data_IF_632440930436
#
_entry.id   IF_632440930436
#
_cell.length_a   1.000
_cell.length_b   1.000
_cell.length_c   1.000
_cell.angle_alpha   90.00
_cell.angle_beta   90.00
_cell.angle_gamma   90.00
#
_symmetry.space_group_name_H-M   'P 1'
#
loop_
_entity.id
_entity.type
_entity.pdbx_description
1 polymer ?
#
# COMPACT_ATOMS: atom_id res chain seq x y z
N UNK A 1 -33.85 11.51 -94.39
CA UNK A 1 -34.37 10.40 -93.60
C UNK A 1 -32.95 9.64 -92.97
N UNK A 2 -32.87 9.73 -91.68
CA UNK A 2 -33.27 8.86 -90.97
C UNK A 2 -33.27 8.90 -89.70
N UNK A 3 -34.33 8.99 -88.72
CA UNK A 3 -34.42 9.07 -87.46
C UNK A 3 -34.79 7.44 -87.01
N UNK A 4 -34.24 7.10 -86.01
CA UNK A 4 -34.87 6.15 -84.96
C UNK A 4 -33.84 5.58 -84.01
N UNK A 5 -33.93 5.97 -82.82
CA UNK A 5 -33.20 5.01 -81.60
C UNK A 5 -34.07 3.72 -81.21
N UNK A 6 -33.30 2.69 -80.53
CA UNK A 6 -33.36 2.48 -79.23
C UNK A 6 -32.99 1.01 -79.28
N UNK A 7 -32.29 0.27 -77.83
CA UNK A 7 -31.58 -0.36 -76.99
C UNK A 7 -32.01 -2.06 -77.67
N UNK A 8 -31.07 -2.32 -77.44
CA UNK A 8 -30.84 -4.13 -76.46
C UNK A 8 -29.76 -3.83 -75.55
N UNK A 9 -30.79 -4.66 -74.02
CA UNK A 9 -29.74 -5.67 -73.04
C UNK A 9 -29.56 -6.77 -73.74
N UNK A 10 -27.95 -7.08 -72.86
CA UNK A 10 -28.18 -9.12 -72.62
C UNK A 10 -27.01 -9.15 -72.04
N UNK A 11 -27.10 -9.99 -70.53
CA UNK A 11 -26.21 -9.98 -70.26
C UNK A 11 -24.66 -11.20 -70.22
N UNK A 12 -23.52 -10.78 -69.89
CA UNK A 12 -22.16 -11.81 -70.07
C UNK A 12 -22.30 -12.48 -68.52
N UNK A 13 -21.98 -13.52 -69.09
CA UNK A 13 -21.50 -14.68 -68.18
C UNK A 13 -19.64 -14.97 -68.06
N UNK A 14 -19.12 -16.09 -67.10
CA UNK A 14 -17.78 -15.39 -66.63
C UNK A 14 -16.83 -16.33 -67.76
N UNK A 15 -15.24 -15.59 -67.13
CA UNK A 15 -14.09 -16.15 -68.00
C UNK A 15 -13.59 -16.93 -66.67
N UNK A 16 -12.65 -18.02 -67.06
CA UNK A 16 -12.16 -18.93 -66.36
C UNK A 16 -10.86 -18.33 -66.46
N UNK A 17 -9.96 -18.71 -65.54
CA UNK A 17 -8.68 -18.51 -64.77
C UNK A 17 -7.52 -20.04 -64.54
N UNK A 18 -6.55 -19.80 -65.17
CA UNK A 18 -6.41 -21.71 -65.28
C UNK A 18 -5.28 -21.48 -63.72
N UNK A 19 -5.31 -22.90 -63.34
CA UNK A 19 -4.08 -22.83 -62.77
C UNK A 19 -3.00 -23.59 -62.63
N UNK A 20 -1.81 -23.73 -62.34
CA UNK A 20 -0.77 -24.16 -62.15
C UNK A 20 0.61 -23.83 -61.11
N UNK A 21 0.84 -24.82 -60.66
CA UNK A 21 2.20 -24.93 -60.17
C UNK A 21 2.37 -24.09 -58.42
N UNK A 22 2.88 -25.02 -57.57
CA UNK A 22 3.93 -26.27 -57.36
C UNK A 22 3.50 -26.30 -56.10
N UNK A 23 2.56 -27.25 -55.52
CA UNK A 23 2.68 -28.02 -54.58
C UNK A 23 3.35 -28.63 -53.51
N UNK A 24 4.90 -28.35 -54.48
CA UNK A 24 5.64 -29.67 -53.79
C UNK A 24 6.94 -29.32 -52.90
N UNK A 25 7.01 -28.41 -52.56
CA UNK A 25 8.29 -27.94 -51.56
C UNK A 25 7.98 -28.09 -49.90
N UNK A 26 6.47 -27.61 -49.92
CA UNK A 26 6.38 -27.88 -48.27
C UNK A 26 6.12 -28.73 -47.31
N UNK A 27 6.61 -30.19 -48.23
CA UNK A 27 6.32 -31.57 -47.68
C UNK A 27 7.79 -31.85 -47.24
N UNK A 28 8.53 -31.28 -47.31
CA UNK A 28 10.17 -31.55 -47.27
C UNK A 28 10.43 -30.97 -45.91
N UNK A 29 9.63 -30.06 -45.17
CA UNK A 29 10.39 -29.51 -44.04
C UNK A 29 9.85 -29.92 -43.04
N UNK A 30 8.98 -30.72 -43.09
CA UNK A 30 8.09 -31.40 -42.34
C UNK A 30 8.94 -32.90 -41.32
N UNK A 31 9.31 -33.33 -42.26
CA UNK A 31 10.38 -34.19 -42.54
C UNK A 31 11.71 -33.98 -41.33
N UNK A 32 12.12 -33.49 -40.93
CA UNK A 32 13.13 -33.25 -40.46
C UNK A 32 13.09 -33.32 -39.04
N UNK A 33 13.92 -34.34 -38.11
CA UNK A 33 13.57 -34.70 -37.26
C UNK A 33 14.65 -33.26 -36.49
N UNK A 34 13.47 -32.91 -35.45
CA UNK A 34 14.20 -31.37 -34.50
C UNK A 34 15.56 -32.08 -33.79
N UNK A 35 16.19 -31.41 -33.54
CA UNK A 35 17.76 -31.78 -32.87
C UNK A 35 17.67 -30.99 -31.96
N UNK A 36 16.95 -31.98 -30.96
CA UNK A 36 17.37 -31.67 -29.58
C UNK A 36 18.68 -31.29 -28.98
N UNK A 37 18.27 -30.04 -28.69
CA UNK A 37 19.94 -29.58 -27.87
C UNK A 37 20.05 -30.02 -26.58
N UNK A 38 20.66 -31.41 -26.80
CA UNK A 38 20.98 -31.95 -25.27
C UNK A 38 21.74 -30.76 -24.83
N UNK A 39 22.01 -30.68 -23.27
CA UNK A 39 22.35 -29.84 -22.01
C UNK A 39 24.07 -29.01 -23.08
N UNK A 40 24.43 -27.91 -23.33
CA UNK A 40 25.44 -27.35 -22.88
C UNK A 40 24.54 -25.92 -22.04
N UNK A 41 24.14 -26.24 -21.07
CA UNK A 41 24.34 -24.58 -19.97
C UNK A 41 25.45 -23.91 -19.87
N UNK A 42 25.50 -23.12 -20.72
CA UNK A 42 26.52 -21.99 -20.83
C UNK A 42 25.56 -20.78 -21.26
N UNK A 43 25.03 -19.55 -19.88
CA UNK A 43 24.29 -18.54 -20.30
C UNK A 43 24.91 -17.39 -20.75
N UNK A 44 25.42 -17.29 -21.81
CA UNK A 44 26.41 -15.83 -22.49
C UNK A 44 25.23 -14.76 -22.16
N UNK A 45 25.66 -13.79 -21.27
CA UNK A 45 25.30 -12.45 -21.04
C UNK A 45 25.57 -12.39 -22.52
N UNK A 46 24.79 -11.13 -23.14
CA UNK A 46 24.87 -10.00 -24.22
C UNK A 46 25.12 -8.86 -23.92
N UNK A 47 26.35 -8.12 -23.71
CA UNK A 47 26.29 -6.39 -23.38
C UNK A 47 25.86 -5.79 -24.50
N UNK A 48 25.82 -4.37 -23.76
CA UNK A 48 25.60 -3.00 -24.93
C UNK A 48 26.77 -2.91 -25.78
N UNK A 49 26.49 -2.90 -27.16
CA UNK A 49 27.19 -2.31 -28.25
C UNK A 49 28.56 -1.02 -27.56
N UNK A 50 29.35 -1.04 -27.86
CA UNK A 50 30.12 0.51 -27.44
C UNK A 50 30.76 0.62 -28.89
N UNK A 51 30.07 2.00 -28.78
CA UNK A 51 30.88 2.80 -29.80
C UNK A 51 32.31 3.39 -29.58
N UNK A 52 33.10 2.63 -30.84
CA UNK A 52 34.57 3.72 -30.54
C UNK A 52 34.81 3.97 -32.08
N UNK A 53 35.92 4.87 -31.54
CA UNK A 53 36.28 5.61 -33.03
C UNK A 53 36.44 4.74 -34.47
N UNK A 54 36.36 3.28 -34.33
CA UNK A 54 36.50 2.50 -35.45
C UNK A 54 35.43 2.02 -35.66
N UNK A 55 34.25 1.84 -35.24
CA UNK A 55 32.76 1.49 -35.45
C UNK A 55 32.23 0.87 -34.05
N UNK A 56 31.37 0.43 -34.14
CA UNK A 56 30.06 -0.37 -32.66
C UNK A 56 30.49 -1.57 -32.55
N UNK A 57 31.23 -2.18 -31.53
CA UNK A 57 31.57 -3.48 -31.39
C UNK A 57 30.84 -4.12 -30.09
N UNK A 58 30.25 -5.06 -30.46
CA UNK A 58 29.49 -6.15 -29.46
C UNK A 58 30.01 -7.01 -28.26
N UNK A 59 29.80 -6.70 -27.43
CA UNK A 59 30.47 -7.69 -26.74
C UNK A 59 29.70 -8.70 -25.85
N UNK A 60 30.32 -9.70 -25.77
CA UNK A 60 29.82 -11.39 -24.67
C UNK A 60 30.39 -11.45 -23.64
N UNK A 61 29.39 -12.25 -22.59
CA UNK A 61 30.34 -12.46 -21.49
C UNK A 61 29.57 -14.07 -21.40
N UNK A 62 30.49 -15.17 -20.75
CA UNK A 62 29.95 -16.54 -20.43
C UNK A 62 30.01 -16.51 -18.87
N UNK A 63 29.03 -17.03 -18.62
CA UNK A 63 28.51 -17.04 -17.08
C UNK A 63 28.24 -18.95 -16.88
N UNK A 64 28.91 -19.30 -16.22
CA UNK A 64 28.75 -21.12 -15.78
C UNK A 64 28.15 -21.23 -14.87
N UNK A 65 27.20 -22.69 -14.76
CA UNK A 65 26.53 -22.86 -13.21
C UNK A 65 27.23 -24.36 -13.47
N UNK A 66 26.88 -24.80 -11.82
CA UNK A 66 26.95 -25.99 -11.39
C UNK A 66 25.93 -26.25 -10.84
N UNK A 67 25.28 -27.64 -11.48
CA UNK A 67 23.72 -28.39 -11.39
C UNK A 67 24.73 -30.18 -10.75
N UNK A 68 24.13 -30.44 -9.57
CA UNK A 68 22.98 -31.16 -9.59
C UNK A 68 23.06 -31.70 -8.70
N UNK A 69 21.60 -33.29 -8.13
CA UNK A 69 20.41 -33.41 -8.37
C UNK A 69 19.90 -33.36 -6.92
N UNK A 70 18.41 -33.79 -6.79
CA UNK A 70 17.11 -34.42 -6.84
C UNK A 70 16.52 -34.35 -4.92
N UNK A 71 15.41 -34.06 -4.63
CA UNK A 71 14.07 -34.94 -5.11
C UNK A 71 12.90 -33.99 -4.42
N UNK A 72 11.86 -34.34 -5.42
CA UNK A 72 10.38 -33.42 -5.21
C UNK A 72 9.31 -33.45 -4.32
N UNK A 73 8.63 -32.16 -3.80
CA UNK A 73 7.77 -32.11 -3.91
C UNK A 73 6.92 -31.06 -2.55
N UNK A 74 5.73 -30.54 -2.99
CA UNK A 74 4.82 -29.10 -2.67
C UNK A 74 4.66 -29.54 -1.37
N UNK A 75 5.19 -27.58 -0.65
CA UNK A 75 4.20 -26.99 0.20
C UNK A 75 4.79 -25.74 0.41
N UNK A 76 3.98 -25.11 0.52
CA UNK A 76 4.00 -23.52 0.57
C UNK A 76 4.73 -22.94 1.91
N UNK A 77 5.38 -21.76 1.81
CA UNK A 77 6.39 -20.93 2.33
C UNK A 77 5.75 -20.50 3.36
N UNK A 78 5.61 -20.79 4.54
CA UNK A 78 5.82 -20.04 6.16
C UNK A 78 6.93 -19.95 6.80
N UNK A 79 7.44 -18.49 7.02
CA UNK A 79 8.57 -18.01 8.29
C UNK A 79 9.80 -19.05 8.75
N UNK A 80 11.03 -18.19 8.17
CA UNK A 80 12.11 -18.25 8.89
C UNK A 80 13.49 -18.37 8.18
N UNK A 81 14.07 -17.10 8.22
CA UNK A 81 15.37 -16.57 9.27
C UNK A 81 15.68 -15.05 8.77
N UNK A 82 16.05 -14.34 9.77
CA UNK A 82 17.41 -14.25 10.38
C UNK A 82 18.70 -13.77 9.85
N UNK A 83 19.07 -12.17 9.70
CA UNK A 83 19.99 -11.88 10.09
C UNK A 83 21.49 -12.15 9.12
N UNK A 84 21.93 -11.59 8.17
CA UNK A 84 23.28 -10.64 7.81
C UNK A 84 23.60 -10.04 6.98
N UNK A 85 23.35 -8.08 7.44
CA UNK A 85 24.01 -7.36 6.87
C UNK A 85 24.93 -6.62 7.80
N UNK A 86 25.99 -6.89 7.75
CA UNK A 86 27.30 -5.79 7.81
C UNK A 86 28.35 -6.47 7.14
N UNK A 87 28.60 -5.61 6.05
CA UNK A 87 29.33 -5.48 4.88
C UNK A 87 29.59 -4.30 3.81
N UNK A 88 30.21 -3.03 4.43
CA UNK A 88 30.06 -2.05 3.34
C UNK A 88 30.67 -2.08 1.94
N UNK A 89 30.53 -2.04 0.77
CA UNK A 89 30.76 -1.89 -0.73
C UNK A 89 31.83 -0.52 -0.70
N UNK A 90 32.99 -0.78 -0.43
CA UNK A 90 33.81 0.36 -1.38
C UNK A 90 33.45 0.59 -3.15
N UNK A 91 33.36 2.03 -3.27
CA UNK A 91 33.64 2.46 -4.90
C UNK A 91 33.67 3.79 -4.53
N UNK A 92 34.74 4.28 -6.10
CA UNK A 92 35.73 4.52 -6.13
C UNK A 92 36.49 6.59 -6.34
N UNK A 93 37.63 6.64 -5.45
CA UNK A 93 38.39 7.99 -5.78
C UNK A 93 37.79 8.48 -7.34
N UNK A 94 36.96 9.77 -7.00
CA UNK A 94 36.56 10.88 -7.84
C UNK A 94 37.02 12.28 -7.55
N UNK A 95 37.97 12.90 -7.32
CA UNK A 95 37.96 14.54 -7.09
C UNK A 95 37.33 15.30 -6.02
N UNK A 96 38.14 15.66 -5.05
CA UNK A 96 37.37 16.63 -4.34
C UNK A 96 37.45 18.24 -4.86
N UNK A 97 36.18 18.82 -5.19
CA UNK A 97 35.83 20.07 -4.79
C UNK A 97 35.80 20.27 -3.83
N UNK A 98 36.79 21.16 -2.54
CA UNK A 98 36.33 22.21 -1.79
C UNK A 98 35.73 23.07 -1.48
N UNK A 99 34.24 22.79 -1.08
CA UNK A 99 33.57 24.09 -0.38
C UNK A 99 32.95 23.95 0.33
N UNK A 100 32.85 24.14 1.37
CA UNK A 100 31.12 24.57 2.97
C UNK A 100 31.74 23.44 3.51
N UNK A 101 32.46 22.94 4.01
CA UNK A 101 32.87 22.41 5.56
C UNK A 101 32.54 23.46 6.99
N UNK A 102 31.56 24.58 7.21
CA UNK A 102 31.61 25.29 8.10
C UNK A 102 31.13 25.02 9.30
N UNK A 103 31.45 24.52 10.36
CA UNK A 103 31.11 24.22 11.28
C UNK A 103 29.98 24.97 11.45
N UNK A 104 28.58 24.21 11.56
CA UNK A 104 27.16 24.57 12.09
C UNK A 104 27.14 24.56 13.64
N UNK A 105 27.45 26.27 14.20
CA UNK A 105 26.35 26.47 15.71
C UNK A 105 25.15 25.45 15.80
N UNK A 106 25.12 25.42 17.03
CA UNK A 106 24.04 24.27 17.53
C UNK A 106 22.85 25.21 17.47
N UNK A 107 23.01 26.63 17.58
CA UNK A 107 22.00 27.47 17.52
C UNK A 107 21.16 27.27 15.66
N UNK A 108 22.09 27.81 15.46
CA UNK A 108 21.92 28.16 13.79
C UNK A 108 21.19 26.31 13.29
N UNK A 109 21.30 25.18 13.63
CA UNK A 109 20.83 23.70 13.17
C UNK A 109 19.72 23.59 13.84
N UNK A 110 19.18 24.44 14.79
CA UNK A 110 17.55 24.60 16.23
C UNK A 110 16.81 25.12 14.62
N UNK A 111 17.29 26.61 14.68
CA UNK A 111 16.46 27.19 13.86
C UNK A 111 16.03 27.08 12.65
N UNK A 112 16.94 25.98 11.78
CA UNK A 112 16.57 25.47 10.47
C UNK A 112 15.44 24.54 11.20
N UNK A 113 15.60 23.44 11.84
CA UNK A 113 14.80 22.85 12.02
C UNK A 113 13.18 23.25 12.53
N UNK A 114 12.98 24.57 12.86
CA UNK A 114 11.87 25.41 13.20
C UNK A 114 11.38 25.60 12.38
N UNK A 115 12.02 26.06 11.24
CA UNK A 115 11.60 26.62 9.77
C UNK A 115 11.46 25.58 8.75
N UNK A 116 12.44 24.69 9.05
CA UNK A 116 11.62 23.23 8.29
C UNK A 116 10.47 22.66 8.90
N UNK A 117 9.78 22.80 10.20
CA UNK A 117 8.56 22.54 10.93
C UNK A 117 7.46 23.23 10.59
N UNK A 118 7.97 24.60 10.38
CA UNK A 118 6.92 25.47 10.08
C UNK A 118 6.22 25.42 8.94
N UNK A 119 7.43 25.08 7.44
CA UNK A 119 7.29 25.12 6.09
C UNK A 119 6.51 23.87 6.18
N UNK A 120 6.67 22.79 6.86
CA UNK A 120 5.47 21.38 6.81
C UNK A 120 4.20 21.44 7.68
N UNK A 121 4.45 22.07 8.17
CA UNK A 121 2.91 22.59 8.92
C UNK A 121 1.96 23.48 8.48
N UNK A 122 2.82 24.11 7.29
CA UNK A 122 1.63 25.18 6.17
C UNK A 122 1.33 24.42 5.50
N UNK A 123 2.46 23.41 4.94
CA UNK A 123 2.10 22.43 3.59
C UNK A 123 1.36 21.08 3.87
N UNK A 124 1.30 20.96 5.37
CA UNK A 124 0.04 19.50 5.47
C UNK A 124 -1.38 20.71 5.67
N UNK A 125 -1.44 22.06 6.16
CA UNK A 125 -2.65 22.42 5.97
C UNK A 125 -3.03 23.05 4.88
N UNK A 126 -2.23 23.79 3.74
CA UNK A 126 -2.54 23.87 2.42
C UNK A 126 -3.09 22.20 2.00
N UNK A 127 -2.55 21.23 2.05
CA UNK A 127 -3.41 20.02 1.20
C UNK A 127 -4.51 19.61 2.05
N UNK A 128 -4.16 19.85 3.29
CA UNK A 128 -6.14 19.35 4.24
C UNK A 128 -6.64 20.27 3.66
N UNK A 129 -6.61 21.59 3.84
CA UNK A 129 -7.99 22.40 3.67
C UNK A 129 -8.08 22.58 1.74
N UNK A 130 -7.26 21.85 0.74
CA UNK A 130 -7.58 22.07 -0.57
C UNK A 130 -8.36 20.81 -0.46
N UNK A 131 -8.15 19.91 0.36
CA UNK A 131 -9.13 18.30 0.15
C UNK A 131 -10.63 18.47 0.52
N UNK A 132 -10.28 19.38 1.88
CA UNK A 132 -11.59 19.68 2.47
C UNK A 132 -12.53 20.76 1.67
N UNK A 133 -12.06 21.27 0.72
CA UNK A 133 -13.17 22.34 -0.37
C UNK A 133 -13.33 21.61 -1.46
N UNK A 134 -12.60 20.95 -1.95
CA UNK A 134 -13.23 19.98 -3.49
C UNK A 134 -12.40 18.52 -3.65
N UNK A 135 -13.13 17.78 -2.41
CA UNK A 135 -12.38 16.40 -2.18
C UNK A 135 -12.51 15.30 -3.37
N UNK A 136 -13.30 15.45 -4.74
CA UNK A 136 -13.38 15.04 -5.94
C UNK A 136 -12.09 15.54 -6.66
N UNK A 137 -11.71 16.38 -6.75
CA UNK A 137 -10.64 17.06 -7.91
C UNK A 137 -9.49 16.75 -7.22
N UNK A 138 -9.31 17.47 -5.71
CA UNK A 138 -7.98 16.98 -4.98
C UNK A 138 -7.66 15.90 -4.38
N UNK A 139 -8.40 14.60 -4.13
CA UNK A 139 -8.08 13.78 -4.26
C UNK A 139 -6.26 12.95 -4.45
N UNK A 140 -5.69 13.51 -5.20
CA UNK A 140 -4.15 13.45 -4.99
C UNK A 140 -3.57 13.39 -3.82
N UNK A 141 -4.21 14.74 -2.84
CA UNK A 141 -3.19 15.57 -1.91
C UNK A 141 -3.11 14.47 -0.66
N UNK A 142 -4.07 13.40 -0.86
CA UNK A 142 -3.90 12.44 0.33
C UNK A 142 -3.14 11.36 -0.17
N UNK A 143 -2.50 11.15 -1.43
CA UNK A 143 -0.72 10.54 -1.79
C UNK A 143 0.31 10.94 -0.75
N UNK A 144 -0.18 12.52 -0.68
CA UNK A 144 1.12 13.16 0.16
C UNK A 144 1.07 12.88 1.51
N UNK A 145 -0.18 13.37 2.09
CA UNK A 145 -0.28 13.27 3.28
C UNK A 145 -0.09 11.80 4.24
N UNK A 146 -0.33 11.23 3.33
CA UNK A 146 -0.11 9.22 3.59
C UNK A 146 1.34 9.15 3.83
N UNK A 147 2.54 9.88 2.92
CA UNK A 147 3.75 9.41 2.59
C UNK A 147 4.39 10.36 3.86
N UNK A 148 3.63 11.86 4.02
CA UNK A 148 4.06 12.30 5.17
C UNK A 148 4.28 10.93 6.88
N UNK A 149 2.54 10.41 6.51
CA UNK A 149 2.52 9.25 7.74
C UNK A 149 3.36 8.46 7.34
N UNK A 150 3.64 7.97 6.66
CA UNK A 150 4.58 6.89 6.05
C UNK A 150 6.40 7.19 6.46
N UNK A 151 7.05 8.07 5.93
CA UNK A 151 7.96 8.43 5.90
C UNK A 151 8.70 9.50 7.06
N UNK A 152 7.31 10.72 6.99
CA UNK A 152 7.87 11.92 8.12
C UNK A 152 9.13 12.57 7.08
N UNK A 153 9.83 13.55 7.89
CA UNK A 153 10.66 14.09 7.42
C UNK A 153 12.03 14.05 8.05
N UNK A 154 13.31 14.21 7.76
CA UNK A 154 14.45 13.67 7.33
C UNK A 154 14.38 15.09 9.52
N UNK A 155 15.29 14.23 10.53
CA UNK A 155 15.38 15.56 11.79
C UNK A 155 14.03 15.54 12.19
N UNK A 156 13.04 15.59 11.41
CA UNK A 156 11.69 16.14 12.89
C UNK A 156 10.80 14.59 11.98
N UNK A 157 10.94 13.64 12.20
CA UNK A 157 9.76 12.58 11.19
C UNK A 157 9.47 11.93 12.67
N UNK A 158 9.33 12.21 13.65
CA UNK A 158 8.67 12.19 14.49
C UNK A 158 7.31 12.93 14.74
N UNK A 159 7.36 14.11 14.63
CA UNK A 159 6.28 15.47 14.92
C UNK A 159 5.40 15.42 13.44
N UNK A 160 6.15 15.76 12.46
CA UNK A 160 5.73 15.56 10.90
C UNK A 160 4.60 13.93 11.08
N UNK A 161 5.31 12.97 11.37
CA UNK A 161 3.94 11.88 12.09
C UNK A 161 3.15 11.79 12.23
N UNK A 162 3.09 12.69 13.75
CA UNK A 162 2.31 12.74 14.60
C UNK A 162 1.14 13.71 13.79
N UNK A 163 1.88 14.89 13.39
CA UNK A 163 0.70 16.32 12.52
C UNK A 163 -0.02 15.87 12.00
N UNK A 164 0.59 14.73 10.20
CA UNK A 164 -0.06 14.26 9.38
C UNK A 164 -1.13 13.17 9.68
N UNK A 165 -0.81 12.34 11.13
CA UNK A 165 -1.97 11.33 11.56
C UNK A 165 -2.75 12.22 11.52
N UNK A 166 -2.81 12.86 12.24
CA UNK A 166 -3.59 13.66 13.23
C UNK A 166 -4.67 14.27 11.67
N UNK A 167 -4.21 15.48 10.97
CA UNK A 167 -4.70 15.81 10.01
C UNK A 167 -5.27 14.85 9.20
N UNK A 168 -5.13 14.16 8.74
CA UNK A 168 -5.60 13.06 8.18
C UNK A 168 -7.04 12.64 8.96
N UNK A 169 -6.54 12.18 10.19
CA UNK A 169 -8.10 11.57 11.04
C UNK A 169 -9.56 12.78 10.68
N UNK A 170 -8.91 14.21 10.94
CA UNK A 170 -10.03 15.35 10.87
C UNK A 170 -10.51 15.41 9.03
N UNK A 171 -9.74 14.98 8.21
CA UNK A 171 -9.76 15.21 7.13
C UNK A 171 -10.94 14.28 6.50
N UNK A 172 -10.26 12.88 7.11
CA UNK A 172 -11.13 11.80 6.90
C UNK A 172 -12.83 11.68 7.22
N UNK A 173 -12.68 12.34 8.86
CA UNK A 173 -14.22 12.71 9.40
C UNK A 173 -14.74 13.60 8.61
N UNK A 174 -14.43 14.51 8.29
CA UNK A 174 -15.30 15.37 7.12
C UNK A 174 -15.60 14.70 5.88
N UNK A 175 -14.66 13.98 4.89
CA UNK A 175 -14.88 13.37 3.71
C UNK A 175 -15.24 12.29 3.44
N UNK A 176 -15.28 11.67 4.37
CA UNK A 176 -16.06 9.95 4.39
C UNK A 176 -17.58 9.95 4.14
N UNK A 177 -17.61 9.26 3.38
CA UNK A 177 -19.26 9.36 3.29
C UNK A 177 -20.21 8.04 4.25
N UNK A 178 -21.42 8.78 4.46
CA UNK A 178 -21.91 7.51 5.37
C UNK A 178 -22.22 6.40 5.16
N UNK A 179 -21.87 5.78 4.05
CA UNK A 179 -22.29 4.45 3.09
C UNK A 179 -21.14 3.80 3.09
N UNK A 180 -21.10 2.51 3.35
CA UNK A 180 -19.82 1.62 2.79
C UNK A 180 -19.71 1.62 1.00
N UNK A 181 -18.64 2.15 0.79
CA UNK A 181 -18.27 2.20 -0.72
C UNK A 181 -18.08 0.78 -0.88
N UNK A 182 -19.36 0.15 -2.24
CA UNK A 182 -19.20 -1.07 -2.37
C UNK A 182 -18.19 -1.29 -3.91
N UNK A 183 -17.64 -2.46 -4.06
CA UNK A 183 -17.21 -2.42 -5.50
C UNK A 183 -18.09 -2.35 -6.73
N UNK A 184 -18.54 -1.72 -7.89
CA UNK A 184 -19.48 -1.93 -8.80
C UNK A 184 -19.28 -2.97 -9.08
N UNK A 185 -18.93 -4.08 -9.80
CA UNK A 185 -19.19 -5.42 -9.48
C UNK A 185 -19.87 -6.08 -8.85
N UNK A 186 -20.45 -5.53 -7.34
CA UNK A 186 -21.53 -6.22 -6.65
C UNK A 186 -22.81 -5.45 -7.08
N UNK A 187 -22.89 -4.30 -7.45
CA UNK A 187 -23.87 -3.84 -7.82
C UNK A 187 -24.78 -4.03 -9.34
N UNK A 188 -23.98 -5.69 -9.83
CA UNK A 188 -25.02 -5.85 -11.22
C UNK A 188 -24.31 -4.85 -12.79
N UNK A 189 -23.89 -3.78 -12.09
CA UNK A 189 -23.09 -3.36 -13.10
C UNK A 189 -21.64 -4.02 -13.70
N UNK A 190 -21.28 -4.82 -14.57
CA UNK A 190 -20.20 -5.49 -14.93
C UNK A 190 -19.45 -4.46 -14.98
N UNK A 191 -18.34 -4.61 -15.45
CA UNK A 191 -16.90 -3.95 -15.68
C UNK A 191 -16.78 -3.45 -17.49
N UNK A 192 -18.27 -3.60 -18.09
CA UNK A 192 -18.35 -2.92 -19.43
C UNK A 192 -19.91 -2.12 -19.74
N UNK A 193 -20.55 -2.13 -18.31
CA UNK A 193 -21.97 -1.15 -18.03
C UNK A 193 -21.19 -0.14 -18.82
N UNK A 194 -22.09 1.13 -19.73
CA UNK A 194 -21.49 2.15 -20.49
C UNK A 194 -22.69 3.38 -19.07
N UNK A 195 -21.28 3.46 -17.81
CA UNK A 195 -21.82 4.83 -16.94
C UNK A 195 -21.52 5.78 -17.78
N UNK A 196 -22.58 7.06 -16.78
CA UNK A 196 -22.63 8.09 -17.43
C UNK A 196 -21.01 9.23 -16.97
N UNK A 197 -20.53 9.67 -17.85
CA UNK A 197 -19.21 10.39 -17.23
C UNK A 197 -18.85 11.01 -15.88
N UNK A 198 -19.90 11.24 -15.69
CA UNK A 198 -20.41 11.88 -14.11
C UNK A 198 -19.96 10.91 -12.87
N UNK A 199 -21.06 9.62 -12.91
CA UNK A 199 -21.11 8.47 -12.21
C UNK A 199 -19.71 7.49 -12.24
N UNK A 200 -19.02 7.79 -13.63
CA UNK A 200 -17.60 7.11 -13.36
C UNK A 200 -16.62 7.99 -13.00
N UNK A 201 -16.93 9.26 -12.97
CA UNK A 201 -15.63 9.94 -11.81
C UNK A 201 -16.25 9.76 -10.26
N UNK A 202 -17.34 9.96 -9.61
CA UNK A 202 -17.86 9.79 -8.80
C UNK A 202 -16.97 8.07 -8.41
N UNK A 203 -17.24 7.11 -8.62
CA UNK A 203 -16.75 5.99 -8.85
C UNK A 203 -15.21 5.50 -8.90
N UNK A 204 -14.56 6.43 -9.55
CA UNK A 204 -13.22 6.46 -9.55
C UNK A 204 -12.62 7.34 -8.08
N UNK A 205 -13.49 8.57 -7.85
CA UNK A 205 -12.73 9.06 -6.84
C UNK A 205 -13.39 8.01 -5.32
N UNK A 206 -14.75 7.41 -5.33
CA UNK A 206 -14.41 7.00 -4.19
C UNK A 206 -13.70 5.45 -3.87
N UNK A 207 -13.33 4.60 -5.10
CA UNK A 207 -12.29 3.83 -4.96
C UNK A 207 -10.84 4.30 -4.72
N UNK A 208 -10.39 5.85 -5.08
CA UNK A 208 -9.19 6.34 -4.70
C UNK A 208 -9.43 6.81 -3.13
N UNK A 209 -10.61 7.36 -2.88
CA UNK A 209 -10.48 7.24 -1.26
C UNK A 209 -10.42 6.14 0.08
N UNK A 210 -11.38 5.16 -0.88
CA UNK A 210 -10.79 3.83 -0.27
C UNK A 210 -9.31 3.43 -0.16
N UNK A 211 -8.85 3.69 -1.18
CA UNK A 211 -7.52 2.84 -1.48
C UNK A 211 -6.70 3.77 -0.30
N UNK A 212 -6.51 5.21 -0.45
CA UNK A 212 -5.79 5.69 0.36
C UNK A 212 -6.38 5.77 2.14
N UNK A 213 -7.68 5.84 2.26
CA UNK A 213 -7.97 5.21 3.19
C UNK A 213 -7.80 3.55 4.00
N UNK A 214 -7.41 2.98 3.61
CA UNK A 214 -6.98 1.51 3.44
C UNK A 214 -5.64 1.82 3.71
N UNK A 215 -4.49 2.78 2.64
CA UNK A 215 -3.24 2.96 3.49
C UNK A 215 -3.04 3.83 4.43
N UNK A 216 -3.81 4.76 4.56
CA UNK A 216 -4.02 5.28 6.51
C UNK A 216 -4.11 4.41 7.26
N UNK A 217 -5.37 3.71 7.19
CA UNK A 217 -4.88 2.66 8.15
C UNK A 217 -4.42 1.67 8.49
N UNK A 218 -3.47 1.14 7.71
CA UNK A 218 -2.62 0.18 7.26
C UNK A 218 -1.11 1.10 7.62
N UNK A 219 -1.25 2.22 7.57
CA UNK A 219 -0.21 3.06 8.69
C UNK A 219 0.05 3.31 10.12
N UNK A 220 -1.67 3.28 10.59
CA UNK A 220 -1.62 3.16 11.84
C UNK A 220 -0.81 1.96 12.43
N UNK A 221 -1.95 1.14 11.74
CA UNK A 221 -1.57 -0.13 12.61
C UNK A 221 -0.02 -0.93 12.21
N UNK A 222 0.63 -0.37 11.44
CA UNK A 222 2.49 -0.62 11.30
C UNK A 222 3.05 0.38 12.60
N UNK A 223 2.35 1.28 12.95
CA UNK A 223 3.18 2.68 13.99
C UNK A 223 2.73 1.32 15.15
N UNK A 224 1.24 0.64 15.68
CA UNK A 224 1.02 0.10 17.02
C UNK A 224 2.19 -0.92 16.50
N UNK A 225 1.84 -1.73 15.79
CA UNK A 225 2.64 -2.91 15.73
C UNK A 225 4.35 -3.05 16.08
N UNK A 226 4.56 -2.13 15.53
CA UNK A 226 5.98 -1.28 15.59
C UNK A 226 6.34 -1.14 17.37
N UNK A 227 5.26 0.03 17.74
CA UNK A 227 5.57 0.01 19.17
C UNK A 227 5.76 -0.98 20.33
N UNK A 228 5.02 -1.95 19.87
CA UNK A 228 4.86 -3.20 20.44
C UNK A 228 6.09 -3.91 20.28
N UNK A 229 6.66 -3.85 19.26
CA UNK A 229 7.73 -4.87 19.09
C UNK A 229 9.20 -4.02 20.18
N UNK A 230 8.90 -2.98 19.67
CA UNK A 230 9.95 -1.77 20.67
C UNK A 230 9.82 -1.82 22.11
N UNK A 231 8.61 -2.58 22.42
CA UNK A 231 8.30 -2.46 24.29
C UNK A 231 9.14 -3.77 24.47
N UNK A 232 8.99 -4.71 23.62
CA UNK A 232 10.04 -5.76 24.14
C UNK A 232 11.70 -6.34 23.73
N UNK A 233 11.85 -5.15 23.17
CA UNK A 233 13.28 -5.08 22.96
C UNK A 233 14.70 -3.88 23.56
N UNK A 234 15.30 -4.09 23.95
CA UNK A 234 16.30 -3.23 24.70
C UNK A 234 16.75 -1.57 23.88
N UNK A 235 16.10 -0.63 23.83
CA UNK A 235 15.72 0.65 23.37
C UNK A 235 16.19 1.58 23.98
N UNK A 236 16.74 2.85 23.92
CA UNK A 236 17.39 4.05 24.67
C UNK A 236 15.81 4.64 24.80
N UNK A 237 15.78 5.36 26.42
CA UNK A 237 14.62 5.62 26.96
C UNK A 237 13.94 7.01 25.95
N UNK A 238 15.20 7.53 25.23
CA UNK A 238 14.37 8.75 24.35
C UNK A 238 13.37 7.90 22.78
N UNK A 239 14.29 7.20 22.11
CA UNK A 239 13.18 6.14 21.46
C UNK A 239 12.70 5.89 21.79
N UNK A 240 12.28 5.26 23.28
CA UNK A 240 11.18 4.59 23.02
C UNK A 240 9.84 5.00 23.83
N UNK A 241 10.01 6.64 24.32
CA UNK A 241 9.21 7.89 24.69
C UNK A 241 8.72 8.46 23.11
N UNK A 242 9.78 8.42 22.78
CA UNK A 242 8.79 9.10 21.02
C UNK A 242 7.93 7.98 20.37
N UNK A 243 8.21 6.80 20.27
CA UNK A 243 7.64 6.00 19.70
C UNK A 243 6.31 5.67 20.70
N UNK A 244 6.48 5.86 21.94
CA UNK A 244 5.37 5.75 22.23
C UNK A 244 3.94 6.90 22.29
N UNK A 245 4.68 8.34 22.47
CA UNK A 245 4.09 9.58 21.77
C UNK A 245 3.28 9.39 20.55
N UNK A 246 4.13 8.73 19.51
CA UNK A 246 3.70 8.41 18.06
C UNK A 246 1.98 7.32 18.26
N UNK A 247 2.57 6.33 19.40
CA UNK A 247 1.60 4.91 19.03
C UNK A 247 0.52 5.93 19.82
N UNK A 248 0.42 6.15 20.87
CA UNK A 248 -0.93 7.10 21.19
C UNK A 248 -2.01 8.03 20.25
N UNK A 249 -1.08 9.04 19.41
CA UNK A 249 -1.52 9.54 18.61
C UNK A 249 -2.77 8.76 17.71
N UNK A 250 -1.59 7.75 16.95
CA UNK A 250 -1.88 6.45 16.33
C UNK A 250 -3.65 5.77 16.99
N UNK A 251 -3.25 5.06 18.45
CA UNK A 251 -4.49 4.89 19.25
C UNK A 251 -5.70 6.03 19.18
N UNK A 252 -5.34 7.22 19.53
CA UNK A 252 -6.58 8.38 18.98
C UNK A 252 -7.06 8.53 17.81
N UNK A 253 -6.29 8.34 16.36
CA UNK A 253 -6.91 8.08 15.18
C UNK A 253 -7.45 7.12 14.99
N UNK A 254 -6.99 5.75 15.34
CA UNK A 254 -8.39 4.75 15.17
C UNK A 254 -9.32 5.11 15.94
N UNK A 255 -9.35 4.97 17.26
CA UNK A 255 -10.80 5.50 17.96
C UNK A 255 -11.64 6.66 17.63
N UNK A 256 -10.31 7.36 17.38
CA UNK A 256 -11.45 8.52 16.47
C UNK A 256 -12.60 8.15 14.87
N UNK A 257 -11.65 7.40 14.16
CA UNK A 257 -12.17 7.00 12.59
C UNK A 257 -13.28 5.57 12.98
N UNK A 258 -13.76 4.90 14.02
CA UNK A 258 -13.80 4.04 14.72
C UNK A 258 -15.84 4.76 14.94
N UNK A 259 -15.53 5.79 16.07
CA UNK A 259 -16.62 6.77 16.67
C UNK A 259 -17.13 7.53 15.35
N UNK A 260 -16.29 7.94 14.75
CA UNK A 260 -16.83 9.09 13.88
C UNK A 260 -18.00 7.73 12.52
N UNK A 261 -17.22 7.12 11.52
CA UNK A 261 -17.49 6.08 10.79
C UNK A 261 -17.76 4.79 11.25
N UNK A 262 -18.65 4.33 11.95
CA UNK A 262 -18.60 2.78 12.33
C UNK A 262 -19.17 1.82 11.42
N UNK A 263 -19.68 2.45 10.77
CA UNK A 263 -20.28 1.76 9.69
C UNK A 263 -19.76 1.88 7.98
N UNK A 264 -18.68 2.40 8.40
CA UNK A 264 -17.84 2.68 7.28
C UNK A 264 -16.96 1.29 6.72
N UNK A 265 -16.59 0.97 5.78
CA UNK A 265 -15.39 0.32 5.42
C UNK A 265 -14.29 0.04 5.94
N UNK A 266 -13.86 -1.26 6.64
CA UNK A 266 -12.69 -1.52 7.22
C UNK A 266 -12.72 -1.13 8.90
N UNK A 267 -13.98 -1.07 8.93
CA UNK A 267 -14.40 -1.22 10.50
C UNK A 267 -14.39 -2.01 11.59
N UNK A 268 -14.18 -3.59 10.49
CA UNK A 268 -13.98 -4.79 11.24
C UNK A 268 -12.39 -4.76 11.55
N UNK A 269 -11.22 -4.22 10.58
CA UNK A 269 -9.84 -4.24 11.52
C UNK A 269 -9.86 -2.59 12.15
N UNK A 270 -10.53 -1.51 12.29
CA UNK A 270 -10.24 -0.77 13.78
C UNK A 270 -10.49 -1.19 14.58
N UNK A 271 -12.03 -1.87 14.48
CA UNK A 271 -12.26 -2.41 15.74
C UNK A 271 -11.02 -3.35 16.37
N UNK A 272 -10.80 -4.46 15.20
CA UNK A 272 -9.26 -5.03 15.80
C UNK A 272 -8.31 -4.37 16.27
N UNK A 273 -7.64 -3.10 15.75
CA UNK A 273 -7.16 -2.05 16.78
C UNK A 273 -6.93 -1.91 17.57
N UNK A 274 -8.36 -1.51 17.59
CA UNK A 274 -8.96 -0.93 19.10
C UNK A 274 -8.94 -1.95 20.22
N UNK A 275 -9.29 -2.69 19.73
CA UNK A 275 -9.17 -4.38 21.04
C UNK A 275 -7.91 -4.46 20.83
N UNK A 276 -6.56 -4.42 20.22
CA UNK A 276 -5.10 -4.54 20.73
C UNK A 276 -4.57 -2.98 21.14
N UNK A 277 -5.36 -2.12 21.00
CA UNK A 277 -4.66 -0.97 21.68
C UNK A 277 -5.54 -0.55 22.99
N UNK A 278 -6.94 -1.52 23.32
CA UNK A 278 -6.75 -1.58 24.42
C UNK A 278 -6.28 -2.46 25.75
N UNK A 279 -5.39 -3.51 24.91
CA UNK A 279 -4.30 -4.85 25.92
C UNK A 279 -3.33 -4.02 25.57
N UNK A 280 -2.43 -2.75 25.46
CA UNK A 280 -1.59 -2.29 25.67
C UNK A 280 -1.08 -2.31 26.86
N UNK A 281 0.00 -1.99 27.41
CA UNK A 281 0.69 -1.52 28.60
C UNK A 281 0.41 -0.33 29.19
N UNK A 282 0.27 0.60 28.19
CA UNK A 282 0.44 2.24 28.12
C UNK A 282 -1.17 2.76 28.85
N UNK A 283 -1.30 2.64 30.02
CA UNK A 283 -2.56 3.26 30.37
C UNK A 283 -3.39 3.71 29.32
N UNK A 284 -2.32 5.25 29.04
CA UNK A 284 -3.49 6.15 28.44
C UNK A 284 -3.78 5.71 27.23
N UNK A 285 -3.12 4.79 26.43
CA UNK A 285 -3.72 3.76 24.90
C UNK A 285 -4.69 2.58 25.09
N UNK A 286 -4.79 2.67 26.38
CA UNK A 286 -5.68 1.31 27.18
C UNK A 286 -7.24 2.30 27.50
N UNK A 287 -6.98 3.20 28.36
CA UNK A 287 -8.08 4.29 28.70
C UNK A 287 -8.62 4.75 27.53
N UNK A 288 -8.03 5.23 26.24
CA UNK A 288 -9.02 5.38 25.32
C UNK A 288 -9.38 5.00 24.09
N UNK A 289 -9.27 3.41 24.04
CA UNK A 289 -9.75 2.15 23.74
C UNK A 289 -10.86 2.01 24.73
N UNK A 290 -10.51 2.22 25.59
CA UNK A 290 -11.66 1.24 26.40
C UNK A 290 -12.99 2.56 26.14
N UNK A 291 -13.04 3.51 26.43
CA UNK A 291 -13.62 4.81 26.33
C UNK A 291 -14.63 4.73 24.41
N UNK A 292 -13.48 4.45 24.00
CA UNK A 292 -13.90 4.36 22.11
C UNK A 292 -14.95 3.09 21.96
N UNK A 293 -14.54 2.04 22.57
CA UNK A 293 -15.30 0.36 23.01
C UNK A 293 -16.99 1.15 23.42
N UNK A 294 -16.85 1.30 24.74
CA UNK A 294 -17.80 2.01 25.66
C UNK A 294 -18.68 2.95 24.52
N UNK A 295 -18.54 3.70 24.13
CA UNK A 295 -19.37 4.39 23.20
C UNK A 295 -19.96 3.94 21.83
N UNK A 296 -18.93 3.26 21.19
CA UNK A 296 -19.31 2.29 20.18
C UNK A 296 -20.71 1.63 20.23
N UNK A 297 -20.35 1.14 21.63
CA UNK A 297 -21.22 -0.18 22.73
C UNK A 297 -22.66 0.62 22.54
N UNK A 298 -22.97 1.91 23.06
CA UNK A 298 -23.92 2.56 23.17
C UNK A 298 -24.84 2.94 21.62
N UNK A 299 -23.80 3.34 21.00
CA UNK A 299 -24.36 3.38 19.64
C UNK A 299 -24.85 2.77 18.42
N UNK A 300 -24.23 1.67 18.57
CA UNK A 300 -24.53 0.74 17.66
C UNK A 300 -26.02 0.06 18.14
N UNK A 301 -27.04 -0.02 17.37
CA UNK A 301 -28.11 -0.22 17.42
C UNK A 301 -28.69 -1.64 16.78
N UNK A 302 -27.94 -1.84 15.87
CA UNK A 302 -27.80 -3.24 14.96
C UNK A 302 -27.39 -4.01 15.81
N UNK A 303 -26.07 -4.14 16.37
CA UNK A 303 -25.42 -4.74 17.52
C UNK A 303 -24.15 -5.34 16.60
N UNK A 304 -24.23 -5.44 15.20
CA UNK A 304 -23.27 -5.85 14.65
C UNK A 304 -21.70 -5.47 14.70
N UNK A 305 -21.18 -4.32 15.05
CA UNK A 305 -19.86 -3.78 15.82
C UNK A 305 -19.70 -4.12 17.01
N UNK A 306 -20.96 -4.53 17.54
CA UNK A 306 -20.59 -4.47 19.06
C UNK A 306 -20.10 -6.30 19.18
N UNK A 307 -21.07 -7.09 18.23
CA UNK A 307 -20.68 -8.52 18.55
C UNK A 307 -19.08 -8.50 17.81
N UNK A 308 -18.96 -8.19 17.07
CA UNK A 308 -17.19 -8.14 16.15
C UNK A 308 -16.44 -7.66 17.63
N UNK A 309 -16.39 -6.80 18.05
CA UNK A 309 -15.32 -6.10 18.84
C UNK A 309 -15.50 -7.20 20.26
N UNK A 310 -17.11 -7.59 20.25
CA UNK A 310 -16.66 -8.36 21.61
C UNK A 310 -16.17 -9.69 21.75
N UNK A 311 -16.08 -10.65 20.66
CA UNK A 311 -15.68 -11.26 19.96
C UNK A 311 -14.06 -11.77 19.71
N UNK A 312 -13.66 -10.16 19.48
CA UNK A 312 -12.35 -9.80 19.49
C UNK A 312 -11.75 -9.80 20.42
N UNK A 313 -12.03 -8.91 21.43
CA UNK A 313 -11.95 -9.08 23.16
C UNK A 313 -12.11 -10.23 23.71
N UNK A 314 -12.77 -11.30 23.17
CA UNK A 314 -12.68 -12.48 23.74
C UNK A 314 -11.42 -12.98 23.45
N UNK A 315 -11.05 -13.29 22.40
CA UNK A 315 -10.02 -13.72 21.93
C UNK A 315 -8.52 -13.54 22.55
N UNK A 316 -8.93 -11.58 22.45
CA UNK A 316 -7.34 -11.20 23.20
C UNK A 316 -7.52 -11.51 24.60
N UNK A 317 -8.13 -11.69 25.30
CA UNK A 317 -8.77 -12.73 26.90
C UNK A 317 -8.05 -13.69 27.00
N UNK A 318 -8.50 -14.83 26.08
CA UNK A 318 -8.03 -16.28 25.91
C UNK A 318 -6.52 -15.81 25.40
N UNK A 319 -5.99 -15.38 24.26
CA UNK A 319 -4.44 -15.40 24.18
C UNK A 319 -3.75 -14.79 25.17
N UNK A 320 -4.48 -14.20 26.41
CA UNK A 320 -3.26 -13.91 27.43
C UNK A 320 -3.51 -15.18 28.83
N UNK A 321 -4.51 -16.21 28.82
CA UNK A 321 -4.61 -17.10 29.41
C UNK A 321 -5.23 -16.24 30.72
N UNK A 322 -6.63 -15.64 30.20
CA UNK A 322 -7.76 -14.78 31.46
C UNK A 322 -8.45 -15.47 30.97
N UNK A 323 -9.32 -16.53 31.73
CA UNK A 323 -10.32 -17.54 31.75
C UNK A 323 -11.22 -16.26 32.74
N UNK A 324 -12.11 -15.95 31.81
CA UNK A 324 -13.39 -14.92 32.46
C UNK A 324 -13.82 -16.44 33.19
N UNK A 325 -13.26 -16.72 34.49
CA UNK A 325 -14.04 -17.56 35.75
C UNK A 325 -15.31 -16.51 36.36
N UNK A 326 -16.35 -17.20 36.85
CA UNK A 326 -17.28 -16.32 37.60
C UNK A 326 -17.22 -16.00 38.85
N UNK A 327 -15.95 -16.25 39.00
CA UNK A 327 -15.15 -15.76 40.82
C UNK A 327 -14.39 -14.82 40.27
N UNK A 328 -14.33 -13.45 40.91
CA UNK A 328 -13.22 -12.21 40.41
C UNK A 328 -12.26 -12.49 40.89
N UNK A 329 -11.76 -12.49 40.34
CA UNK A 329 -10.05 -12.36 40.29
C UNK A 329 -9.66 -11.44 39.01
N UNK A 330 -9.14 -10.27 40.37
CA UNK A 330 -8.65 -9.19 39.34
C UNK A 330 -8.48 -9.08 37.90
N UNK A 331 -9.36 -8.64 37.33
CA UNK A 331 -8.94 -8.42 35.94
C UNK A 331 -7.89 -6.71 36.55
N UNK A 332 -6.37 -6.83 36.26
CA UNK A 332 -5.67 -5.96 36.41
C UNK A 332 -5.58 -5.34 34.88
N UNK A 333 -6.83 -4.33 34.61
CA UNK A 333 -6.92 -3.98 33.96
C UNK A 333 -6.57 -2.51 34.20
N UNK A 334 -5.79 -1.47 33.60
CA UNK A 334 -6.21 0.25 34.29
C UNK A 334 -7.39 0.46 34.25
N UNK A 335 -8.32 0.41 33.58
CA UNK A 335 -9.89 0.59 32.72
C UNK A 335 -11.05 -0.31 33.83
N UNK A 336 -10.50 -1.27 34.69
CA UNK A 336 -11.49 -1.70 35.64
C UNK A 336 -10.78 -2.35 37.25
N UNK A 337 -9.91 -1.04 37.20
CA UNK A 337 -9.97 -0.76 39.01
C UNK A 337 -10.97 0.16 39.09
N UNK A 338 -11.77 -0.36 40.41
CA UNK A 338 -12.91 0.47 40.92
C UNK A 338 -12.00 1.57 41.61
N UNK A 339 -12.46 2.65 41.11
CA UNK A 339 -11.93 3.78 41.90
C UNK A 339 -12.47 4.00 43.28
#
# INVERSE_FOLDING_TARGET
>A
MEVRRRKTWRKGAPRKRRHSGNDGDELAYEKVPRRSMAKDNATVRMLLPVKTKHGIVRKTQVVATKDDPASEEEQLDESGSEDLEDIQPELPAAEASPEDTVPRTPVKSLSEKYRQLQQVKQRIGSLASAIVEDPQDKVGHFKELVALVREGAPGISHIVKRLAALTLLEVFKDVVPGYAITAPTVHGSGPKQRLKKETRALIGYEETLLRYYGQYVGCLRKILARHLKRLKTQQSALRLRLSTALAQVAAKCVCGLLLAHPHFNLCGQLIELTVHCLGSPDDKMSVMACQALRHLYRQDRLGESTLEAVKRTRALLKARGLQASSSARQLQWPCFRPG
#
